data_IF_965967748797
#
_entry.id   IF_965967748797
#
_cell.length_a   1.000
_cell.length_b   1.000
_cell.length_c   1.000
_cell.angle_alpha   90.00
_cell.angle_beta   90.00
_cell.angle_gamma   90.00
#
_symmetry.space_group_name_H-M   'P 1'
#
loop_
_entity.id
_entity.type
_entity.pdbx_description
1 polymer ?
#
# COMPACT_ATOMS: atom_id res chain seq x y z
N UNK A 1 -1.06 18.54 6.98
CA UNK A 1 -0.76 17.51 8.17
C UNK A 1 -0.76 16.25 7.18
N UNK A 2 0.21 15.25 6.75
CA UNK A 2 0.05 14.46 5.83
C UNK A 2 -0.88 12.97 6.69
N UNK A 3 -1.43 12.08 5.85
CA UNK A 3 -2.24 10.94 6.05
C UNK A 3 -0.96 10.13 6.37
N UNK A 4 -1.17 9.22 7.33
CA UNK A 4 -0.30 7.79 7.33
C UNK A 4 -0.47 6.96 6.34
N UNK A 5 -0.10 6.67 5.39
CA UNK A 5 0.55 5.86 4.42
C UNK A 5 1.33 4.60 4.58
N UNK A 6 0.47 3.53 4.48
CA UNK A 6 1.25 2.32 4.55
C UNK A 6 1.31 1.59 3.62
N UNK A 7 2.04 0.42 2.51
CA UNK A 7 1.57 0.09 1.94
C UNK A 7 2.63 -1.41 2.35
N UNK A 8 1.89 -2.39 1.82
CA UNK A 8 2.53 -3.62 1.98
C UNK A 8 2.86 -4.31 0.58
N UNK A 9 3.66 -4.98 0.41
CA UNK A 9 4.62 -5.34 -0.85
C UNK A 9 5.04 -7.12 -1.28
N UNK A 10 5.35 -7.15 -2.25
CA UNK A 10 6.19 -8.32 -2.79
C UNK A 10 7.55 -7.58 -3.59
N UNK A 11 8.39 -8.20 -3.63
CA UNK A 11 9.86 -7.48 -4.78
C UNK A 11 9.70 -7.64 -5.81
N UNK A 12 8.66 -8.69 -6.49
CA UNK A 12 8.00 -9.06 -7.59
C UNK A 12 6.48 -8.25 -8.40
N UNK A 13 5.96 -7.50 -7.45
CA UNK A 13 5.04 -6.63 -7.67
C UNK A 13 5.13 -5.74 -8.81
N UNK A 14 5.07 -5.30 -9.70
CA UNK A 14 5.06 -4.13 -10.81
C UNK A 14 3.98 -3.18 -9.84
N UNK A 15 2.75 -3.44 -10.08
CA UNK A 15 1.70 -2.51 -9.17
C UNK A 15 2.42 -2.09 -7.78
N UNK A 16 2.78 -2.50 -6.84
CA UNK A 16 3.60 -1.96 -5.92
C UNK A 16 4.41 -1.29 -5.83
N UNK A 17 5.93 -1.33 -7.04
CA UNK A 17 6.29 -0.50 -7.45
C UNK A 17 6.01 0.79 -7.76
N UNK A 18 4.87 0.81 -8.67
CA UNK A 18 3.91 1.65 -9.23
C UNK A 18 3.48 2.39 -8.42
N UNK A 19 3.31 1.92 -7.17
CA UNK A 19 2.56 2.62 -6.18
C UNK A 19 3.39 3.60 -5.44
N UNK A 20 4.74 2.88 -4.80
CA UNK A 20 5.70 3.59 -4.24
C UNK A 20 6.44 4.53 -4.91
N UNK A 21 6.77 4.58 -6.51
CA UNK A 21 6.73 5.37 -7.03
C UNK A 21 5.98 6.69 -7.54
N UNK A 22 4.66 6.34 -7.21
CA UNK A 22 3.73 8.03 -7.27
C UNK A 22 3.78 8.40 -6.13
N UNK A 23 4.00 7.69 -4.97
CA UNK A 23 4.40 8.44 -3.70
C UNK A 23 5.31 9.04 -3.47
N UNK A 24 6.63 8.47 -3.65
CA UNK A 24 7.98 9.50 -4.07
C UNK A 24 7.81 10.67 -5.25
N UNK A 25 6.86 10.32 -6.05
CA UNK A 25 6.63 11.62 -7.24
C UNK A 25 6.23 12.85 -6.44
N UNK A 26 5.26 12.36 -5.88
CA UNK A 26 4.19 13.41 -4.77
C UNK A 26 5.13 13.64 -3.76
N UNK A 27 5.98 13.38 -2.95
CA UNK A 27 6.51 13.43 -1.69
C UNK A 27 5.77 13.34 -0.68
N UNK A 28 5.14 12.25 -0.84
CA UNK A 28 4.26 11.57 0.06
C UNK A 28 4.84 10.49 0.83
N UNK A 29 5.12 10.85 2.47
CA UNK A 29 5.90 9.54 3.38
C UNK A 29 5.25 8.31 3.35
N UNK A 30 5.74 7.53 3.21
CA UNK A 30 4.94 6.35 3.37
C UNK A 30 5.81 5.10 4.00
N UNK A 31 5.05 4.05 4.97
CA UNK A 31 6.20 2.93 5.45
C UNK A 31 5.70 1.54 4.72
N UNK A 32 6.96 1.32 4.01
CA UNK A 32 6.92 0.12 2.98
C UNK A 32 7.05 -1.63 4.42
N UNK A 33 6.04 -2.53 4.16
CA UNK A 33 6.49 -3.60 4.42
C UNK A 33 6.56 -4.38 3.57
N UNK A 34 7.48 -4.90 3.01
CA UNK A 34 7.66 -6.04 2.28
C UNK A 34 7.68 -7.78 2.83
N UNK A 35 6.23 -8.01 2.69
CA UNK A 35 6.10 -9.54 3.33
C UNK A 35 6.84 -10.41 3.18
N UNK A 36 7.70 -10.28 1.83
CA UNK A 36 8.91 -11.05 1.85
C UNK A 36 10.37 -11.51 2.99
N UNK A 37 10.34 -10.08 3.48
CA UNK A 37 11.21 -9.82 4.71
C UNK A 37 10.26 -10.56 6.13
N UNK A 38 9.66 -10.72 6.23
CA UNK A 38 9.16 -10.79 7.44
C UNK A 38 7.41 -11.75 7.06
N UNK A 39 7.29 -12.81 8.11
CA UNK A 39 5.90 -13.42 7.40
C UNK A 39 4.61 -12.69 8.23
N UNK A 40 4.59 -12.04 9.44
CA UNK A 40 4.08 -11.12 10.48
C UNK A 40 2.82 -10.18 9.33
N UNK A 41 4.01 -9.68 8.39
CA UNK A 41 3.27 -8.58 7.37
C UNK A 41 2.28 -9.34 6.48
N UNK A 42 2.90 -10.41 6.28
CA UNK A 42 1.52 -11.18 5.22
C UNK A 42 0.72 -11.47 6.13
N UNK A 43 0.52 -12.13 7.66
CA UNK A 43 -0.33 -11.86 8.61
C UNK A 43 -1.45 -10.45 8.19
N UNK A 44 -0.78 -9.51 8.88
CA UNK A 44 -1.44 -8.18 8.49
C UNK A 44 -2.09 -7.93 7.43
N UNK A 45 -1.63 -8.33 6.20
CA UNK A 45 -2.49 -8.18 5.36
C UNK A 45 -3.78 -9.08 5.09
N UNK A 46 -3.51 -9.91 5.76
CA UNK A 46 -5.00 -10.86 5.67
C UNK A 46 -5.71 -10.92 6.55
N UNK A 47 -5.29 -10.33 7.79
CA UNK A 47 -5.90 -9.51 9.19
C UNK A 47 -7.10 -8.36 8.42
N UNK A 48 -6.08 -7.94 7.70
CA UNK A 48 -6.76 -6.62 7.21
C UNK A 48 -8.12 -6.51 5.73
N UNK A 49 -7.39 -7.64 4.84
CA UNK A 49 -8.24 -7.81 3.70
C UNK A 49 -8.93 -9.22 3.65
N UNK A 50 -8.79 -10.48 4.54
CA UNK A 50 -9.01 -11.40 4.44
C UNK A 50 -8.54 -12.49 3.39
N UNK A 51 -7.52 -11.60 2.29
CA UNK A 51 -6.58 -12.13 1.54
C UNK A 51 -5.32 -12.07 1.79
N UNK A 52 -4.35 -12.41 0.72
CA UNK A 52 -3.23 -12.22 0.84
C UNK A 52 -3.01 -11.12 -0.52
N UNK A 53 -3.11 -10.54 -1.01
CA UNK A 53 -2.96 -9.75 -2.07
C UNK A 53 -2.44 -8.35 -2.01
N UNK A 54 -1.32 -8.65 -2.84
CA UNK A 54 -0.44 -7.11 -2.49
C UNK A 54 -0.79 -6.13 -4.09
N UNK A 55 -0.44 -4.97 -4.04
CA UNK A 55 -0.34 -3.74 -2.83
C UNK A 55 -1.46 -3.92 -2.11
N UNK A 56 -1.18 -3.98 -0.74
CA UNK A 56 -2.65 -3.96 -0.12
C UNK A 56 -1.98 -2.45 0.55
N UNK A 57 -2.91 -1.16 0.86
CA UNK A 57 -2.49 0.32 0.86
C UNK A 57 -3.79 0.76 1.92
N UNK A 58 -2.87 1.36 3.03
CA UNK A 58 -3.68 1.82 4.32
C UNK A 58 -3.36 3.24 4.22
N UNK A 59 -4.81 4.02 4.21
CA UNK A 59 -4.82 5.38 4.24
C UNK A 59 -5.17 5.88 5.43
N UNK A 60 -4.94 6.25 6.61
CA UNK A 60 -5.46 6.34 7.84
C UNK A 60 -6.08 5.25 8.53
N UNK A 61 -7.56 4.85 8.33
CA UNK A 61 -8.13 3.91 8.27
C UNK A 61 -8.70 3.23 7.59
N UNK A 62 -8.29 3.54 6.24
CA UNK A 62 -9.13 2.98 4.96
C UNK A 62 -7.85 2.08 4.83
N UNK A 63 -8.41 0.96 3.77
CA UNK A 63 -8.14 0.24 3.21
C UNK A 63 -8.02 -0.18 1.87
N UNK A 64 -6.77 -0.35 1.08
CA UNK A 64 -6.82 -0.69 -0.42
C UNK A 64 -6.22 -1.57 -0.77
N UNK A 65 -7.24 -2.78 -1.79
CA UNK A 65 -6.26 -3.73 -2.23
C UNK A 65 -6.49 -3.38 -3.91
N UNK A 66 -5.29 -3.28 -4.21
CA UNK A 66 -4.71 -3.21 -5.22
C UNK A 66 -4.39 -1.64 -5.61
N UNK A 67 -3.13 -1.09 -5.97
CA UNK A 67 -3.08 0.72 -6.68
C UNK A 67 -3.66 0.67 -7.91
N UNK A 68 -3.64 0.27 -8.80
CA UNK A 68 -4.11 0.60 -10.22
C UNK A 68 -5.34 0.62 -9.67
N UNK A 69 -6.29 -0.23 -9.65
CA UNK A 69 -7.53 -0.32 -9.06
C UNK A 69 -8.05 0.45 -8.57
N UNK A 70 -7.86 1.02 -7.37
CA UNK A 70 -8.03 2.30 -6.60
C UNK A 70 -7.66 3.59 -7.06
N UNK A 71 -7.19 3.74 -7.83
CA UNK A 71 -5.99 4.86 -8.30
C UNK A 71 -6.96 6.08 -8.01
N UNK A 72 -8.05 6.15 -8.31
CA UNK A 72 -8.82 7.67 -8.39
C UNK A 72 -8.99 7.52 -7.14
N UNK A 73 -9.73 6.63 -6.09
CA UNK A 73 -9.78 6.97 -4.75
C UNK A 73 -8.67 7.26 -3.68
N UNK A 74 -7.23 6.88 -3.83
CA UNK A 74 -5.95 6.72 -3.20
C UNK A 74 -5.75 8.07 -4.05
N UNK A 75 -5.82 8.53 -4.97
CA UNK A 75 -4.96 9.63 -5.28
C UNK A 75 -6.12 11.40 -4.52
N UNK A 76 -7.36 11.01 -4.75
CA UNK A 76 -7.97 11.63 -3.58
C UNK A 76 -8.36 11.85 -2.72
N UNK A 77 -7.41 10.73 -1.81
CA UNK A 77 -7.05 11.20 -0.51
C UNK A 77 -6.29 11.66 -0.21
N UNK A 78 -5.06 12.04 -0.83
CA UNK A 78 -3.84 12.24 -0.96
C UNK A 78 -3.17 13.37 -1.77
N UNK A 79 -4.57 14.13 -2.59
CA UNK A 79 -4.35 15.26 -2.71
C UNK A 79 -4.50 16.53 -2.00
#
# INVERSE_FOLDING_TARGET
MQRSVKIYTISTCSDCHQAKRYFKEHNIDFVEYNCEEDTVYAEEVRELTGMQTVPTIVIEDRVFVGFAENFKEITALLS
#
